data_IF_346564866014
#
_entry.id   IF_346564866014
#
_cell.length_a   1.000
_cell.length_b   1.000
_cell.length_c   1.000
_cell.angle_alpha   90.00
_cell.angle_beta   90.00
_cell.angle_gamma   90.00
#
_symmetry.space_group_name_H-M   'P 1'
#
loop_
_entity.id
_entity.type
_entity.pdbx_description
1 polymer ?
#
# COMPACT_ATOMS: atom_id res chain seq x y z
N UNK A 1 50.53 9.18 -76.28
CA UNK A 1 49.61 8.88 -75.84
C UNK A 1 49.20 8.61 -73.92
N UNK A 2 48.47 9.57 -74.19
CA UNK A 2 48.16 10.06 -72.11
C UNK A 2 47.41 9.33 -71.76
N UNK A 3 47.53 8.80 -70.43
CA UNK A 3 46.75 7.77 -69.39
C UNK A 3 46.12 9.07 -68.55
N UNK A 4 44.90 9.05 -68.87
CA UNK A 4 43.95 9.57 -67.54
C UNK A 4 43.78 9.09 -66.08
N UNK A 5 44.16 9.85 -65.24
CA UNK A 5 43.74 9.34 -63.91
C UNK A 5 42.85 9.39 -63.66
N UNK A 6 42.00 7.69 -63.07
CA UNK A 6 40.88 8.27 -62.48
C UNK A 6 40.93 8.23 -60.88
N UNK A 7 40.68 9.43 -60.25
CA UNK A 7 40.64 9.35 -58.48
C UNK A 7 38.78 8.78 -58.84
N UNK A 8 39.35 7.94 -57.75
CA UNK A 8 37.83 7.62 -57.14
C UNK A 8 38.45 8.02 -55.58
N UNK A 9 36.85 9.05 -55.34
CA UNK A 9 36.59 9.37 -54.69
C UNK A 9 35.32 8.54 -53.42
N UNK A 10 36.18 7.88 -52.24
CA UNK A 10 35.32 7.02 -51.43
C UNK A 10 34.46 8.27 -50.49
N UNK A 11 33.02 8.55 -50.48
CA UNK A 11 32.24 9.00 -50.32
C UNK A 11 31.99 7.39 -49.22
N UNK A 12 32.40 7.88 -47.64
CA UNK A 12 32.28 7.39 -46.78
C UNK A 12 30.63 7.90 -45.78
N UNK A 13 29.49 7.63 -45.99
CA UNK A 13 28.23 8.05 -45.33
C UNK A 13 28.96 8.02 -43.87
N UNK A 14 29.10 9.31 -43.29
CA UNK A 14 29.18 9.42 -41.74
C UNK A 14 27.69 9.07 -40.90
N UNK A 15 27.05 7.68 -41.06
CA UNK A 15 26.08 7.53 -40.05
C UNK A 15 26.23 7.54 -38.47
N UNK A 16 25.72 8.68 -38.44
CA UNK A 16 25.68 9.79 -37.14
C UNK A 16 24.04 8.47 -36.54
N UNK A 17 24.57 7.67 -36.13
CA UNK A 17 23.48 7.09 -35.20
C UNK A 17 23.16 8.56 -33.96
N UNK A 18 21.83 8.51 -34.75
CA UNK A 18 20.65 9.60 -32.94
C UNK A 18 20.97 8.81 -32.17
N UNK A 19 21.28 8.34 -31.29
CA UNK A 19 21.28 7.70 -30.28
C UNK A 19 20.13 8.72 -29.19
N UNK A 20 18.20 8.13 -29.82
CA UNK A 20 17.59 8.88 -29.45
C UNK A 20 17.21 8.42 -27.91
N UNK A 21 18.13 9.21 -27.22
CA UNK A 21 17.38 9.04 -25.00
C UNK A 21 16.23 8.96 -25.54
N UNK A 22 14.95 8.05 -25.56
CA UNK A 22 13.77 8.81 -25.51
C UNK A 22 13.45 8.77 -23.82
N UNK A 23 13.26 9.65 -23.53
CA UNK A 23 13.10 9.95 -22.25
C UNK A 23 11.48 9.50 -22.28
N UNK A 24 11.54 8.61 -21.22
CA UNK A 24 10.39 7.81 -20.68
C UNK A 24 9.04 9.24 -20.27
N UNK A 25 8.10 9.00 -21.11
CA UNK A 25 6.82 9.97 -20.64
C UNK A 25 6.56 9.36 -18.88
N UNK A 26 6.03 10.68 -18.12
CA UNK A 26 5.69 10.64 -17.14
C UNK A 26 4.33 10.59 -17.21
N UNK A 27 3.59 9.78 -16.04
CA UNK A 27 2.11 9.54 -15.60
C UNK A 27 2.35 10.47 -13.92
N UNK A 28 1.34 12.04 -13.88
CA UNK A 28 1.24 12.19 -12.73
C UNK A 28 0.57 11.95 -11.94
N UNK A 29 0.27 11.76 -10.19
CA UNK A 29 -0.69 11.23 -9.69
C UNK A 29 -1.30 12.83 -9.02
N UNK A 30 -1.68 12.65 -8.28
CA UNK A 30 -2.74 13.50 -7.38
C UNK A 30 -2.16 13.52 -5.63
N UNK A 31 -2.62 14.35 -4.97
CA UNK A 31 -2.73 14.89 -3.68
C UNK A 31 -3.98 14.84 -3.25
N UNK A 32 -5.08 14.90 -3.84
CA UNK A 32 -6.22 14.74 -3.40
C UNK A 32 -6.82 13.72 -3.30
N UNK A 33 -6.15 12.49 -2.58
CA UNK A 33 -7.18 11.10 -2.47
C UNK A 33 -8.08 11.33 -1.49
N UNK A 34 -8.65 9.66 -1.37
CA UNK A 34 -10.16 9.89 -0.43
C UNK A 34 -9.38 8.68 -0.16
N UNK A 35 -9.77 8.54 1.45
CA UNK A 35 -10.50 10.05 1.78
C UNK A 35 -9.34 11.27 1.93
N UNK A 36 -10.32 12.30 1.77
CA UNK A 36 -9.43 13.53 1.41
C UNK A 36 -8.89 13.71 3.00
N UNK A 37 -7.66 14.27 3.04
CA UNK A 37 -6.55 14.63 3.90
C UNK A 37 -7.28 16.18 4.86
N UNK A 38 -7.32 16.69 5.75
CA UNK A 38 -7.50 17.48 6.49
C UNK A 38 -6.80 18.67 5.71
N UNK A 39 -5.35 18.86 5.40
CA UNK A 39 -5.45 20.13 4.44
C UNK A 39 -4.20 19.24 3.36
N UNK A 40 -4.90 20.08 2.10
CA UNK A 40 -3.84 19.64 1.12
C UNK A 40 -3.15 20.73 0.04
N UNK A 41 -1.81 20.88 -0.43
CA UNK A 41 -1.43 21.82 -1.02
C UNK A 41 -0.60 21.10 -2.32
N UNK A 42 -1.04 21.34 -3.49
CA UNK A 42 -0.28 21.37 -4.87
C UNK A 42 -0.35 22.21 -5.56
N UNK A 43 0.63 21.86 -6.09
CA UNK A 43 1.63 23.29 -6.95
C UNK A 43 1.22 22.47 -8.01
N UNK A 44 0.40 23.57 -8.98
CA UNK A 44 0.23 23.20 -10.45
C UNK A 44 0.90 23.56 -11.57
N UNK A 45 1.95 24.00 -11.18
CA UNK A 45 2.68 24.04 -12.51
C UNK A 45 3.69 23.34 -13.27
N UNK A 46 3.58 22.07 -12.85
CA UNK A 46 3.91 21.00 -14.11
C UNK A 46 5.03 20.31 -12.81
N UNK A 47 5.58 21.09 -11.42
CA UNK A 47 6.60 20.63 -10.81
C UNK A 47 6.52 18.88 -10.20
N UNK A 48 7.07 18.36 -10.45
CA UNK A 48 7.19 17.26 -9.59
C UNK A 48 8.67 16.05 -9.10
N UNK A 49 7.50 15.23 -8.35
CA UNK A 49 8.93 14.23 -8.00
C UNK A 49 8.70 13.31 -8.61
N UNK A 50 9.68 12.89 -9.52
CA UNK A 50 9.69 11.29 -10.66
C UNK A 50 10.44 10.13 -9.67
N UNK A 51 9.55 9.01 -9.78
CA UNK A 51 9.70 7.71 -8.85
C UNK A 51 10.49 6.92 -10.45
N UNK A 52 12.00 6.68 -9.76
CA UNK A 52 12.23 5.85 -11.02
C UNK A 52 13.36 4.56 -10.27
N UNK A 53 14.01 3.60 -10.76
CA UNK A 53 14.99 2.86 -10.14
C UNK A 53 16.27 3.46 -9.39
N UNK A 54 16.64 5.12 -9.22
CA UNK A 54 17.41 5.22 -8.55
C UNK A 54 16.92 6.01 -7.64
N UNK A 55 15.38 6.29 -7.06
CA UNK A 55 14.69 6.59 -6.09
C UNK A 55 15.33 5.21 -4.88
N UNK A 56 15.29 6.22 -3.82
CA UNK A 56 15.72 5.39 -2.50
C UNK A 56 14.76 5.54 -1.16
N UNK A 57 13.88 4.56 -0.54
CA UNK A 57 13.36 5.03 0.31
C UNK A 57 14.24 4.87 1.41
N UNK A 58 14.55 6.02 2.51
CA UNK A 58 15.38 5.96 3.70
C UNK A 58 14.39 6.22 4.64
N UNK A 59 15.03 5.35 5.96
CA UNK A 59 14.43 5.25 7.19
C UNK A 59 15.68 5.16 8.18
N UNK A 60 14.99 5.04 9.29
CA UNK A 60 15.84 5.71 10.62
C UNK A 60 16.58 4.32 10.91
N UNK A 61 18.05 4.07 11.32
CA UNK A 61 18.86 2.69 11.38
C UNK A 61 18.54 2.66 12.78
N UNK A 62 17.94 1.22 12.81
CA UNK A 62 17.40 0.22 14.16
C UNK A 62 15.75 0.50 14.72
N UNK A 63 15.18 1.09 14.03
CA UNK A 63 13.65 1.12 13.98
C UNK A 63 13.13 -0.15 12.76
N UNK A 64 12.56 -0.85 13.53
CA UNK A 64 12.52 -2.33 12.37
C UNK A 64 10.91 -1.71 12.34
N UNK A 65 10.23 -1.18 12.88
CA UNK A 65 8.26 -0.47 12.35
C UNK A 65 8.51 0.17 11.40
N UNK A 66 9.64 0.93 11.23
CA UNK A 66 10.01 2.50 10.45
C UNK A 66 10.54 1.23 9.03
N UNK A 67 11.50 0.46 9.09
CA UNK A 67 11.91 -0.84 8.20
C UNK A 67 10.73 -1.30 7.90
N UNK A 68 9.73 -1.59 8.38
CA UNK A 68 8.60 -2.12 7.75
C UNK A 68 7.39 -1.08 7.12
N UNK A 69 7.56 -0.26 7.60
CA UNK A 69 6.64 0.78 6.65
C UNK A 69 7.81 1.40 5.80
N UNK A 70 9.04 1.28 5.47
CA UNK A 70 9.76 1.68 4.33
C UNK A 70 9.22 -0.03 3.43
N UNK A 71 9.19 -0.95 3.56
CA UNK A 71 9.40 -1.90 2.90
C UNK A 71 7.54 -2.09 2.42
N UNK A 72 7.14 -1.35 3.17
CA UNK A 72 5.21 -1.28 2.73
C UNK A 72 5.22 -0.30 1.51
N UNK A 73 6.06 0.17 1.63
CA UNK A 73 6.00 1.88 0.49
C UNK A 73 6.62 1.45 -0.80
N UNK A 74 7.77 0.86 -0.98
CA UNK A 74 8.44 -0.01 -1.80
C UNK A 74 7.40 -1.48 -2.64
N UNK A 75 6.80 -1.87 -1.89
CA UNK A 75 6.19 -2.90 -2.03
C UNK A 75 4.77 -1.70 -3.13
N UNK A 76 4.25 -1.04 -2.40
CA UNK A 76 3.61 -0.32 -3.08
C UNK A 76 3.73 0.24 -4.48
N UNK A 77 4.98 1.27 -4.76
CA UNK A 77 5.61 1.30 -5.94
C UNK A 77 5.65 0.18 -7.28
N UNK A 78 6.15 -0.76 -6.45
CA UNK A 78 6.39 -1.50 -7.03
C UNK A 78 4.93 -2.22 -8.00
N UNK A 79 3.80 -2.13 -7.18
CA UNK A 79 2.71 -2.62 -7.23
C UNK A 79 2.40 -1.56 -8.28
N UNK A 80 1.87 -0.58 -8.08
CA UNK A 80 1.06 0.75 -9.02
C UNK A 80 1.86 1.09 -9.46
N UNK A 81 3.40 1.53 -9.42
CA UNK A 81 4.10 2.21 -10.81
C UNK A 81 5.22 1.41 -11.04
N UNK A 82 5.22 -0.12 -11.27
CA UNK A 82 5.88 -1.38 -11.92
C UNK A 82 7.09 -0.89 -11.78
N UNK A 83 7.50 0.21 -11.13
CA UNK A 83 9.60 0.69 -10.07
C UNK A 83 9.66 -0.39 -9.14
N UNK A 84 11.39 -0.76 -9.13
CA UNK A 84 11.46 -1.31 -7.85
C UNK A 84 13.10 -0.23 -7.53
N UNK A 85 12.46 0.21 -5.86
CA UNK A 85 13.06 1.36 -5.79
C UNK A 85 13.54 0.75 -4.11
N UNK A 86 14.93 1.41 -4.21
CA UNK A 86 15.84 1.11 -3.01
C UNK A 86 15.45 1.56 -1.75
N UNK A 87 16.12 0.42 -0.51
CA UNK A 87 15.81 0.78 0.61
C UNK A 87 16.59 0.84 1.59
N UNK A 88 16.91 2.14 2.46
CA UNK A 88 18.39 2.78 3.01
C UNK A 88 18.28 3.04 4.48
N UNK A 89 18.89 2.66 5.26
CA UNK A 89 18.81 2.88 7.00
C UNK A 89 19.80 4.14 7.41
N UNK A 90 19.43 5.17 6.31
CA UNK A 90 19.43 6.64 6.42
C UNK A 90 18.74 7.77 7.04
N UNK A 91 18.56 8.14 7.70
CA UNK A 91 17.22 9.21 7.90
C UNK A 91 17.62 10.74 7.45
N UNK A 92 18.58 10.84 6.79
CA UNK A 92 18.93 11.85 6.00
C UNK A 92 18.05 11.63 4.43
N UNK A 93 18.60 11.25 3.56
CA UNK A 93 18.46 10.52 2.32
C UNK A 93 19.14 12.11 1.71
N UNK A 94 19.29 11.34 -0.05
CA UNK A 94 19.47 13.04 -0.34
C UNK A 94 18.44 13.08 -1.73
N UNK A 95 19.26 13.70 -2.92
CA UNK A 95 18.25 13.56 -3.91
C UNK A 95 17.39 12.85 -4.44
N UNK A 96 16.63 12.71 -5.15
CA UNK A 96 15.95 11.57 -5.51
C UNK A 96 15.23 10.26 -4.24
N UNK A 97 15.29 10.72 -3.12
CA UNK A 97 14.66 10.08 -2.10
C UNK A 97 13.65 10.34 -1.11
N UNK A 98 13.07 9.22 -1.01
CA UNK A 98 11.79 9.01 0.46
C UNK A 98 12.29 9.05 1.32
N UNK A 99 11.85 10.14 2.24
CA UNK A 99 12.19 10.20 3.65
C UNK A 99 11.28 9.58 4.50
N UNK A 100 11.30 9.13 5.11
CA UNK A 100 10.51 8.18 6.33
C UNK A 100 11.25 8.72 7.95
N UNK A 101 10.35 9.72 8.50
CA UNK A 101 11.05 10.08 9.85
C UNK A 101 9.89 10.22 10.81
N UNK A 102 10.19 10.29 11.98
CA UNK A 102 9.26 10.42 13.72
C UNK A 102 9.44 11.91 13.77
N UNK A 103 8.53 12.78 14.36
CA UNK A 103 8.21 13.96 15.15
C UNK A 103 7.59 14.40 15.65
N UNK A 104 8.08 13.84 16.98
CA UNK A 104 7.62 14.92 18.80
C UNK A 104 6.72 15.64 18.46
N UNK A 105 6.82 16.64 17.85
CA UNK A 105 6.12 18.15 17.93
C UNK A 105 4.51 17.77 17.58
N UNK A 106 4.64 16.87 16.67
CA UNK A 106 3.20 16.58 16.11
C UNK A 106 2.29 16.30 17.15
N UNK A 107 0.67 16.68 17.18
CA UNK A 107 -0.31 16.58 18.51
C UNK A 107 -0.79 15.60 18.23
N UNK A 108 -1.02 14.68 17.37
CA UNK A 108 -1.75 13.55 17.51
C UNK A 108 -1.12 11.98 16.93
N UNK A 109 -1.22 11.34 17.81
CA UNK A 109 -0.07 9.88 17.52
C UNK A 109 -0.03 9.19 16.04
N UNK A 110 -1.43 9.65 15.65
CA UNK A 110 -1.61 8.87 14.19
C UNK A 110 -1.42 10.27 13.16
N UNK A 111 -1.48 11.23 13.66
CA UNK A 111 -1.00 12.42 12.41
C UNK A 111 0.53 11.87 11.65
N UNK A 112 0.35 12.75 10.55
CA UNK A 112 1.41 13.15 9.71
C UNK A 112 1.57 14.28 8.92
N UNK A 113 2.53 14.61 8.38
CA UNK A 113 2.88 15.47 7.48
C UNK A 113 3.54 14.81 6.05
N UNK A 114 3.52 15.04 5.13
CA UNK A 114 3.83 14.57 3.68
C UNK A 114 4.10 16.12 2.91
N UNK A 115 6.03 15.85 2.34
CA UNK A 115 6.01 17.27 1.49
C UNK A 115 6.27 16.30 0.77
N UNK A 116 6.02 16.97 -0.88
CA UNK A 116 6.69 16.86 -1.95
C UNK A 116 6.88 18.05 -2.77
N UNK A 117 8.72 17.84 -2.73
CA UNK A 117 9.93 18.66 -3.91
C UNK A 117 10.29 17.88 -5.02
N UNK A 118 11.11 18.90 -5.76
CA UNK A 118 11.37 17.89 -6.89
C UNK A 118 12.60 16.72 -6.67
N UNK A 119 13.21 17.23 -5.22
CA UNK A 119 14.66 16.61 -5.06
C UNK A 119 14.10 15.33 -4.14
N UNK A 120 12.92 15.43 -3.29
CA UNK A 120 12.51 14.61 -1.99
C UNK A 120 11.37 14.90 -1.49
N UNK A 121 10.70 13.32 -1.37
CA UNK A 121 9.48 13.27 -0.75
C UNK A 121 9.64 13.20 0.81
N UNK A 122 8.98 13.98 1.68
CA UNK A 122 9.21 13.75 3.42
C UNK A 122 8.32 13.27 3.61
N UNK A 123 8.09 12.51 4.69
CA UNK A 123 6.71 11.82 5.24
C UNK A 123 6.86 11.83 6.69
N UNK A 124 6.81 12.67 7.52
CA UNK A 124 6.85 12.58 9.14
C UNK A 124 5.12 12.13 9.95
N UNK A 125 5.67 11.42 10.77
CA UNK A 125 4.60 10.87 11.39
C UNK A 125 5.31 11.38 12.82
N UNK A 126 4.12 11.55 13.59
CA UNK A 126 4.20 11.61 15.46
C UNK A 126 4.53 10.21 15.79
N UNK A 127 4.24 9.20 15.18
CA UNK A 127 4.41 8.04 15.48
C UNK A 127 4.73 7.05 14.57
N UNK A 128 4.89 5.53 14.49
CA UNK A 128 5.37 5.13 12.70
C UNK A 128 3.69 4.86 12.46
N UNK A 129 2.84 4.62 13.33
CA UNK A 129 1.61 4.57 12.42
C UNK A 129 0.90 5.96 12.21
N UNK A 130 1.49 7.10 12.45
CA UNK A 130 1.36 8.27 11.65
C UNK A 130 1.79 8.17 10.55
N UNK A 131 3.50 7.49 10.42
CA UNK A 131 3.76 7.53 9.17
C UNK A 131 3.73 6.72 8.18
N UNK A 132 2.86 5.49 8.60
CA UNK A 132 2.05 4.42 8.00
C UNK A 132 0.95 5.12 7.53
N UNK A 133 -0.15 5.78 7.71
CA UNK A 133 -0.82 6.45 7.24
C UNK A 133 -0.51 7.40 6.13
N UNK A 134 0.37 8.45 6.39
CA UNK A 134 1.49 8.73 5.29
C UNK A 134 1.54 8.07 4.01
N UNK A 135 2.16 6.89 4.37
CA UNK A 135 2.44 5.82 3.71
C UNK A 135 1.42 5.57 2.60
N UNK A 136 0.39 5.38 3.10
CA UNK A 136 -0.98 5.18 2.60
C UNK A 136 -1.73 6.49 1.77
N UNK A 137 -1.43 7.54 1.91
CA UNK A 137 -1.69 8.48 1.23
C UNK A 137 -0.76 8.52 -0.32
N UNK A 138 0.31 8.79 -0.07
CA UNK A 138 1.41 8.52 -0.80
C UNK A 138 0.80 6.98 -1.79
N UNK A 139 0.67 6.18 -1.65
CA UNK A 139 0.40 5.59 -2.12
C UNK A 139 -1.16 4.97 -3.00
N UNK A 140 -2.22 5.85 -2.28
CA UNK A 140 -3.27 6.37 -3.43
C UNK A 140 -3.14 7.73 -4.21
N UNK A 141 -1.72 8.33 -3.63
CA UNK A 141 -1.25 9.71 -4.84
C UNK A 141 -0.55 9.03 -5.99
N UNK A 142 -0.04 8.00 -5.85
CA UNK A 142 0.49 7.11 -7.12
C UNK A 142 0.30 7.23 -8.10
N UNK A 143 0.40 7.33 -9.60
CA UNK A 143 -0.69 6.75 -10.76
C UNK A 143 -0.04 5.73 -10.82
N UNK A 144 -1.47 4.91 -11.79
CA UNK A 144 -1.44 3.26 -12.11
C UNK A 144 -0.46 3.44 -13.46
N UNK A 145 0.52 2.87 -13.51
CA UNK A 145 1.35 2.53 -14.66
C UNK A 145 2.13 1.41 -14.68
N UNK A 146 2.29 1.04 -16.18
CA UNK A 146 2.67 -0.50 -16.58
C UNK A 146 3.92 -0.74 -16.42
N UNK A 147 4.74 0.54 -16.40
CA UNK A 147 6.26 0.38 -16.60
C UNK A 147 6.80 1.17 -17.56
N UNK A 148 6.02 1.34 -18.50
CA UNK A 148 6.34 2.15 -19.91
C UNK A 148 6.27 3.84 -19.83
N UNK A 149 5.95 4.11 -18.71
CA UNK A 149 5.78 5.10 -18.35
C UNK A 149 6.53 5.51 -16.97
N UNK A 150 6.85 6.70 -16.27
CA UNK A 150 7.51 7.26 -15.02
C UNK A 150 6.31 7.22 -13.95
N UNK A 151 6.39 6.98 -12.67
CA UNK A 151 5.12 7.51 -12.32
C UNK A 151 6.14 8.86 -11.31
N UNK A 152 5.17 9.76 -11.26
CA UNK A 152 5.72 11.30 -10.82
C UNK A 152 4.15 11.62 -9.60
N UNK A 153 4.99 12.64 -8.79
CA UNK A 153 3.94 13.23 -7.51
C UNK A 153 4.13 14.14 -7.97
N UNK A 154 2.91 15.57 -7.90
CA UNK A 154 2.97 16.60 -7.98
C UNK A 154 3.64 17.46 -6.72
N UNK A 155 4.51 18.50 -6.58
CA UNK A 155 5.20 19.10 -5.56
C UNK A 155 3.94 19.31 -4.56
N UNK A 156 4.42 19.34 -3.84
CA UNK A 156 3.07 19.88 -2.64
C UNK A 156 3.07 20.13 -1.28
N UNK A 157 2.14 19.94 -0.32
CA UNK A 157 2.38 18.80 1.37
C UNK A 157 0.40 18.76 1.35
N UNK A 158 0.66 17.31 2.08
CA UNK A 158 -0.08 17.09 3.25
C UNK A 158 -0.35 17.23 4.36
N UNK A 159 -0.83 17.59 5.10
CA UNK A 159 -1.10 17.22 6.88
C UNK A 159 -2.35 16.64 7.20
N UNK A 160 -2.35 15.99 7.41
CA UNK A 160 -3.42 14.86 7.84
C UNK A 160 -3.54 14.57 9.34
N UNK A 161 -4.73 14.29 10.28
CA UNK A 161 -4.59 13.40 11.33
C UNK A 161 -6.39 12.96 11.29
N UNK A 162 -6.51 12.01 12.00
CA UNK A 162 -7.96 11.11 12.25
C UNK A 162 -8.55 12.31 13.19
N UNK A 163 -9.88 12.11 12.77
CA UNK A 163 -10.79 13.26 13.08
C UNK A 163 -11.55 12.27 14.93
N UNK A 164 -11.61 10.74 14.52
CA UNK A 164 -12.19 9.67 15.22
C UNK A 164 -10.63 8.95 15.83
N UNK A 165 -10.90 8.13 16.67
CA UNK A 165 -9.82 7.52 17.71
C UNK A 165 -10.34 6.28 17.09
N UNK A 166 -11.02 5.86 16.88
CA UNK A 166 -12.24 4.56 16.99
C UNK A 166 -12.12 4.49 14.89
N UNK A 167 -12.18 4.12 14.29
CA UNK A 167 -12.51 3.51 13.16
C UNK A 167 -12.12 2.19 12.53
N UNK A 168 -13.79 1.63 12.91
CA UNK A 168 -13.82 -0.15 12.55
C UNK A 168 -14.50 -0.62 11.62
N UNK A 169 -14.00 -1.56 11.32
CA UNK A 169 -14.92 -2.24 9.98
C UNK A 169 -15.35 -3.80 10.44
N UNK A 170 -16.43 -4.09 10.48
CA UNK A 170 -16.78 -5.37 10.49
C UNK A 170 -16.66 -6.34 9.56
N UNK A 171 -15.91 -7.49 9.48
CA UNK A 171 -16.39 -8.84 8.77
C UNK A 171 -17.43 -10.50 9.58
N UNK A 172 -18.70 -10.43 9.18
CA UNK A 172 -18.99 -11.56 9.85
C UNK A 172 -18.41 -12.51 8.90
N UNK A 173 -17.62 -13.53 9.56
CA UNK A 173 -17.20 -15.04 9.20
C UNK A 173 -18.13 -16.29 9.83
N UNK A 174 -19.30 -15.79 10.75
CA UNK A 174 -19.74 -16.76 11.23
C UNK A 174 -21.08 -17.32 10.10
N UNK A 175 -21.74 -16.15 9.36
CA UNK A 175 -22.75 -16.91 8.63
C UNK A 175 -21.92 -16.90 7.37
N UNK A 176 -21.12 -16.28 6.63
CA UNK A 176 -20.28 -16.95 5.22
C UNK A 176 -18.59 -17.33 6.10
N UNK A 177 -18.12 -18.63 5.85
CA UNK A 177 -16.58 -18.70 6.02
C UNK A 177 -15.43 -18.19 4.78
N UNK A 178 -14.89 -17.15 5.15
CA UNK A 178 -13.83 -16.91 4.34
C UNK A 178 -12.21 -17.06 4.76
N UNK A 179 -11.50 -17.34 3.51
CA UNK A 179 -9.94 -17.94 3.65
C UNK A 179 -9.55 -16.65 4.26
N UNK A 180 -8.53 -17.75 5.01
CA UNK A 180 -7.36 -16.39 5.83
C UNK A 180 -6.85 -15.58 4.63
N UNK A 181 -6.49 -16.09 3.42
CA UNK A 181 -5.93 -14.88 2.26
C UNK A 181 -7.09 -14.05 1.79
N UNK A 182 -8.49 -14.24 1.95
CA UNK A 182 -9.48 -13.18 1.79
C UNK A 182 -9.37 -12.49 2.52
N UNK A 183 -9.21 -12.40 4.23
CA UNK A 183 -9.43 -11.70 4.77
C UNK A 183 -8.07 -10.43 5.08
N UNK A 184 -6.66 -11.44 4.78
CA UNK A 184 -5.72 -10.25 4.83
C UNK A 184 -5.75 -9.28 3.25
N UNK A 185 -6.65 -9.69 2.38
CA UNK A 185 -7.29 -8.59 1.39
C UNK A 185 -7.80 -7.76 2.03
N UNK A 186 -8.69 -8.11 2.57
CA UNK A 186 -9.54 -7.08 3.57
C UNK A 186 -8.82 -6.14 4.53
N UNK A 187 -7.91 -6.41 4.96
CA UNK A 187 -7.03 -5.57 6.67
C UNK A 187 -6.21 -4.89 5.32
N UNK A 188 -5.88 -5.77 4.59
CA UNK A 188 -4.77 -4.34 3.21
C UNK A 188 -5.91 -3.32 2.70
N UNK A 189 -7.41 -3.70 2.60
CA UNK A 189 -7.75 -2.65 2.16
C UNK A 189 -8.70 -1.38 3.58
N UNK A 190 -8.59 -2.28 4.16
CA UNK A 190 -9.28 -1.40 5.74
C UNK A 190 -7.51 -0.62 5.76
N UNK A 191 -6.00 -0.71 6.05
CA UNK A 191 -4.77 -0.39 5.97
C UNK A 191 -4.84 1.07 5.17
N UNK A 192 -5.21 0.77 3.54
CA UNK A 192 -5.37 1.65 2.59
C UNK A 192 -6.30 2.88 2.92
N UNK A 193 -7.24 2.68 3.35
CA UNK A 193 -8.61 3.62 4.00
C UNK A 193 -8.56 4.16 5.66
N UNK A 194 -7.22 3.74 5.97
CA UNK A 194 -6.92 4.32 7.47
C UNK A 194 -7.30 3.82 8.67
N UNK A 195 -8.39 2.47 8.31
CA UNK A 195 -8.81 2.28 9.05
C UNK A 195 -8.19 0.99 10.59
N UNK A 196 -8.55 1.39 11.48
CA UNK A 196 -7.73 0.99 12.65
C UNK A 196 -8.10 -0.19 13.74
N UNK A 197 -9.30 -0.19 13.29
CA UNK A 197 -9.85 -1.41 13.93
C UNK A 197 -10.78 -2.55 13.12
N UNK A 198 -10.66 -3.50 13.22
CA UNK A 198 -10.78 -4.69 12.35
C UNK A 198 -11.83 -5.90 13.65
N UNK A 199 -13.16 -5.83 13.38
CA UNK A 199 -13.95 -6.80 13.96
C UNK A 199 -14.34 -8.05 13.24
N UNK A 200 -13.72 -8.88 13.95
CA UNK A 200 -13.50 -10.45 13.33
C UNK A 200 -14.65 -11.32 14.03
N UNK A 201 -15.83 -11.11 13.01
CA UNK A 201 -16.90 -11.75 13.86
C UNK A 201 -16.99 -13.14 13.68
N UNK A 202 -16.23 -13.62 15.00
CA UNK A 202 -16.02 -15.37 14.51
C UNK A 202 -17.12 -16.41 15.05
N UNK A 203 -17.93 -15.81 15.78
CA UNK A 203 -19.01 -17.18 16.30
C UNK A 203 -21.01 -16.61 16.17
N UNK A 204 -21.18 -17.81 15.84
CA UNK A 204 -22.69 -17.21 15.86
C UNK A 204 -23.05 -18.82 15.60
N UNK A 205 -24.76 -18.80 16.28
CA UNK A 205 -25.25 -20.06 15.75
C UNK A 205 -25.19 -20.74 14.72
N UNK A 206 -25.21 -19.83 13.42
CA UNK A 206 -24.76 -20.47 12.49
C UNK A 206 -23.60 -20.97 12.19
N UNK A 207 -22.76 -20.81 12.49
CA UNK A 207 -21.53 -21.25 12.44
C UNK A 207 -20.31 -20.87 13.52
N UNK A 208 -19.51 -21.28 13.72
CA UNK A 208 -18.58 -21.34 15.44
C UNK A 208 -17.14 -21.51 14.19
N UNK A 209 -16.55 -20.39 14.11
CA UNK A 209 -15.06 -20.07 13.38
C UNK A 209 -13.82 -20.41 13.75
N UNK A 210 -13.88 -20.17 15.06
CA UNK A 210 -12.58 -20.54 15.96
C UNK A 210 -12.18 -21.82 16.85
N UNK A 211 -10.96 -22.36 16.11
CA UNK A 211 -10.78 -23.83 17.33
C UNK A 211 -10.35 -23.06 18.54
N UNK A 212 -11.06 -24.13 19.33
CA UNK A 212 -10.92 -24.14 20.93
C UNK A 212 -10.48 -25.31 21.34
N UNK A 213 -9.29 -25.80 21.15
CA UNK A 213 -8.24 -27.07 21.65
C UNK A 213 -9.29 -28.09 22.87
N UNK A 214 -9.72 -27.56 23.59
CA UNK A 214 -10.25 -28.08 25.29
C UNK A 214 -11.90 -28.45 24.94
N UNK A 215 -12.40 -27.68 23.39
CA UNK A 215 -14.23 -27.95 23.26
C UNK A 215 -14.05 -28.19 21.28
N UNK A 216 -13.14 -29.28 21.02
CA UNK A 216 -13.10 -29.94 19.53
C UNK A 216 -14.67 -29.39 18.52
N UNK A 217 -15.37 -30.70 19.59
CA UNK A 217 -16.91 -30.42 18.80
C UNK A 217 -17.60 -28.66 18.44
N UNK A 218 -16.86 -27.72 19.03
CA UNK A 218 -17.13 -26.65 18.23
C UNK A 218 -16.71 -26.42 17.11
N UNK A 219 -15.56 -26.65 16.53
CA UNK A 219 -15.98 -26.76 15.36
C UNK A 219 -15.64 -27.54 14.70
N UNK A 220 -15.93 -29.21 15.07
CA UNK A 220 -16.62 -30.38 14.21
C UNK A 220 -17.64 -30.17 13.95
N UNK A 221 -18.16 -29.63 14.61
CA UNK A 221 -19.79 -29.70 14.14
C UNK A 221 -20.08 -28.22 14.21
N UNK A 222 -19.71 -27.33 15.14
CA UNK A 222 -20.21 -26.25 14.62
C UNK A 222 -19.93 -25.39 13.68
N UNK A 223 -18.42 -25.46 13.15
CA UNK A 223 -18.08 -25.11 11.73
C UNK A 223 -19.06 -25.42 10.76
N UNK A 224 -20.00 -26.53 10.62
CA UNK A 224 -20.71 -26.74 9.07
C UNK A 224 -22.10 -26.57 9.38
N UNK A 225 -22.56 -26.60 8.27
CA UNK A 225 -23.47 -25.97 8.16
C UNK A 225 -24.42 -26.58 7.13
N UNK A 226 -25.91 -27.22 6.45
CA UNK A 226 -26.50 -27.46 5.72
C UNK A 226 -26.88 -26.85 4.22
N UNK A 227 -27.30 -25.24 4.74
CA UNK A 227 -27.66 -24.48 3.85
C UNK A 227 -27.67 -23.32 4.62
N UNK A 228 -28.26 -22.35 3.69
CA UNK A 228 -28.34 -20.70 4.55
C UNK A 228 -29.69 -19.96 4.10
N UNK A 229 -30.42 -19.38 5.07
CA UNK A 229 -31.06 -18.40 4.78
C UNK A 229 -31.06 -17.65 3.79
N UNK A 230 -31.68 -17.68 2.49
CA UNK A 230 -31.65 -16.74 1.71
C UNK A 230 -32.65 -15.40 2.19
N UNK A 231 -33.58 -15.48 2.39
CA UNK A 231 -34.59 -14.32 2.81
C UNK A 231 -35.16 -15.00 3.93
N UNK A 232 -35.18 -13.74 4.91
CA UNK A 232 -35.54 -13.65 6.42
C UNK A 232 -36.84 -14.07 6.38
N UNK A 233 -38.00 -13.17 5.31
CA UNK A 233 -39.49 -13.14 5.62
C UNK A 233 -39.79 -14.89 4.90
N UNK A 234 -39.44 -15.28 3.79
CA UNK A 234 -39.94 -16.63 3.20
C UNK A 234 -39.12 -17.81 4.08
N UNK A 235 -38.16 -16.97 4.72
CA UNK A 235 -37.45 -18.38 5.15
C UNK A 235 -37.00 -19.65 3.98
N UNK A 236 -36.32 -18.53 2.96
CA UNK A 236 -36.03 -19.78 1.69
C UNK A 236 -34.74 -19.86 1.86
N UNK A 237 -34.24 -21.14 1.78
CA UNK A 237 -32.78 -21.38 1.99
C UNK A 237 -32.29 -21.82 0.59
N UNK A 238 -30.90 -21.62 0.50
CA UNK A 238 -29.88 -21.56 -0.37
C UNK A 238 -29.46 -23.37 -0.59
N UNK A 239 -29.66 -24.11 -0.19
CA UNK A 239 -29.26 -25.64 -0.37
C UNK A 239 -27.70 -25.62 -0.53
N UNK A 240 -27.20 -24.67 -0.13
CA UNK A 240 -25.34 -24.59 0.09
C UNK A 240 -24.94 -25.44 0.99
N UNK A 241 -23.97 -25.94 1.45
CA UNK A 241 -23.09 -26.28 2.61
C UNK A 241 -22.07 -25.06 2.95
N UNK A 242 -21.98 -24.39 4.20
CA UNK A 242 -21.15 -23.94 4.07
C UNK A 242 -20.45 -24.43 5.56
N UNK A 243 -18.96 -24.55 5.45
CA UNK A 243 -18.06 -25.04 6.40
C UNK A 243 -16.89 -24.44 6.50
N UNK A 244 -16.15 -24.38 7.77
CA UNK A 244 -15.10 -23.63 8.30
C UNK A 244 -14.66 -23.37 8.71
N UNK A 245 -13.33 -23.74 9.40
CA UNK A 245 -12.81 -22.52 10.62
C UNK A 245 -11.59 -21.95 10.56
N UNK A 246 -10.66 -21.06 11.63
CA UNK A 246 -9.84 -20.75 11.62
C UNK A 246 -8.97 -21.89 12.83
N UNK A 247 -8.12 -21.95 12.40
CA UNK A 247 -7.19 -22.76 13.59
C UNK A 247 -6.33 -21.62 14.45
N UNK A 248 -6.22 -21.99 15.71
CA UNK A 248 -5.25 -20.60 16.75
C UNK A 248 -4.01 -20.29 16.03
N UNK A 249 -3.42 -21.03 15.47
CA UNK A 249 -2.23 -20.57 14.32
C UNK A 249 -2.42 -19.76 13.83
N UNK A 250 -3.97 -19.70 12.70
CA UNK A 250 -4.30 -19.43 11.79
C UNK A 250 -5.21 -17.58 12.23
N UNK A 251 -5.48 -17.60 13.45
CA UNK A 251 -5.73 -16.33 14.21
C UNK A 251 -4.52 -15.81 14.58
N UNK A 252 -3.57 -16.44 14.62
CA UNK A 252 -2.57 -15.80 15.40
C UNK A 252 -2.10 -15.02 14.47
N UNK A 253 -1.88 -15.50 12.87
CA UNK A 253 -1.73 -15.22 11.88
C UNK A 253 -1.96 -13.64 11.14
N UNK A 254 -3.72 -13.74 11.50
CA UNK A 254 -4.54 -12.51 11.36
C UNK A 254 -4.29 -11.15 11.82
N UNK A 255 -4.20 -11.77 13.46
CA UNK A 255 -3.52 -10.92 14.62
C UNK A 255 -2.41 -9.57 14.14
N UNK A 256 -1.18 -10.97 13.54
CA UNK A 256 -0.06 -10.65 13.42
C UNK A 256 0.46 -9.41 12.40
N UNK A 257 -0.76 -10.06 10.91
CA UNK A 257 -0.91 -9.02 10.00
C UNK A 257 -1.37 -7.75 10.10
N UNK A 258 -2.82 -7.84 10.98
CA UNK A 258 -3.49 -6.49 10.82
C UNK A 258 -2.67 -6.14 12.18
N UNK A 259 -1.49 -6.20 12.93
CA UNK A 259 -0.65 -5.37 13.72
C UNK A 259 0.15 -4.75 13.08
N UNK A 260 0.50 -5.35 12.08
CA UNK A 260 1.89 -4.79 10.80
C UNK A 260 1.24 -3.96 10.46
N UNK A 261 0.48 -3.78 10.43
CA UNK A 261 -0.31 -2.54 9.59
C UNK A 261 -1.14 -1.22 10.39
N UNK A 262 -0.76 -1.57 11.67
CA UNK A 262 -1.78 -0.87 12.92
C UNK A 262 -3.21 -0.86 12.99
N UNK A 263 -3.25 -1.97 12.88
CA UNK A 263 -5.25 -2.31 12.89
C UNK A 263 -5.23 -3.21 14.27
N UNK A 264 -5.54 -2.70 15.00
CA UNK A 264 -6.58 -3.71 16.28
C UNK A 264 -7.37 -4.65 16.07
N UNK A 265 -7.15 -5.83 16.08
CA UNK A 265 -8.36 -7.16 15.78
C UNK A 265 -9.49 -7.13 17.29
N UNK A 266 -10.34 -7.26 17.05
CA UNK A 266 -11.58 -7.28 17.81
C UNK A 266 -12.30 -8.58 17.58
N UNK A 267 -12.00 -9.47 18.24
CA UNK A 267 -12.60 -10.92 17.81
C UNK A 267 -14.55 -10.96 18.21
#
# INVERSE_FOLDING_TARGET
MKLRDLRWVLFIPLICGILSCSQKEVTLGDLEVIPLPNEVSQVNDGTSFVIDESTTICYPEGNEKMKRNAEFLAAYIKQVAATEVRLSADAKGGDNSIVLSLDNTLSNDEGYELSVSKEQISVKGKTEAGVFYGIQTLHKALPVTDGTTLAAIPCGSVKDYPRFGYRGFMVDVGRHFFSVDYLKEIIDMLALHNINYFHWHLTEDQGWRIEIKKYPKLTEIGSKRKCTIKDWETKELDSIPVSGYYTQEEAKEIVRYAAERYITVIP
#
